data_IF_275558480660
#
_entry.id   IF_275558480660
#
_cell.length_a   1.000
_cell.length_b   1.000
_cell.length_c   1.000
_cell.angle_alpha   90.00
_cell.angle_beta   90.00
_cell.angle_gamma   90.00
#
_symmetry.space_group_name_H-M   'P 1'
#
loop_
_entity.id
_entity.type
_entity.pdbx_description
1 polymer ?
#
# COMPACT_ATOMS: atom_id res chain seq x y z
N UNK A 1 22.55 -2.12 -19.72
CA UNK A 1 23.37 -2.21 -19.73
C UNK A 1 25.22 -1.80 -18.84
N UNK A 2 25.10 -0.56 -19.31
CA UNK A 2 26.16 0.41 -18.39
C UNK A 2 26.34 0.01 -17.14
N UNK A 3 25.35 -0.17 -16.27
CA UNK A 3 25.06 -0.75 -14.96
C UNK A 3 25.74 -2.08 -14.91
N UNK A 4 25.24 -2.95 -15.78
CA UNK A 4 26.19 -4.42 -15.20
C UNK A 4 27.59 -4.46 -16.03
N UNK A 5 28.34 -3.50 -16.56
CA UNK A 5 29.59 -3.65 -17.24
C UNK A 5 30.45 -2.34 -16.56
N UNK A 6 29.99 -1.96 -15.29
CA UNK A 6 30.72 -0.61 -14.57
C UNK A 6 31.88 -1.78 -13.97
N UNK A 7 33.34 -1.31 -14.18
CA UNK A 7 34.27 -1.60 -13.79
C UNK A 7 34.41 -1.98 -12.51
N UNK A 8 33.58 -0.86 -11.67
CA UNK A 8 33.58 -0.40 -10.20
C UNK A 8 32.61 -1.34 -9.32
N UNK A 9 31.44 -1.76 -9.76
CA UNK A 9 30.80 -2.87 -9.36
C UNK A 9 29.59 -3.48 -9.98
N UNK A 10 29.51 -3.50 -11.68
CA UNK A 10 29.02 -3.90 -12.31
C UNK A 10 28.52 -5.88 -11.95
N UNK A 11 30.12 -6.25 -11.33
CA UNK A 11 30.18 -7.69 -11.28
C UNK A 11 29.32 -7.97 -9.97
N UNK A 12 29.24 -6.78 -8.87
CA UNK A 12 28.70 -7.59 -7.57
C UNK A 12 27.00 -7.10 -7.76
N UNK A 13 26.55 -6.45 -9.24
CA UNK A 13 25.04 -6.45 -9.27
C UNK A 13 24.59 -7.40 -9.87
N UNK A 14 23.57 -8.19 -9.14
CA UNK A 14 22.64 -8.83 -9.67
C UNK A 14 21.04 -8.08 -10.72
N UNK A 15 20.75 -7.35 -10.28
CA UNK A 15 19.79 -7.17 -11.19
C UNK A 15 19.18 -5.25 -11.39
N UNK A 16 19.15 -4.56 -12.40
CA UNK A 16 18.98 -3.88 -12.65
C UNK A 16 17.47 -3.17 -12.97
N UNK A 17 16.43 -2.68 -12.01
CA UNK A 17 14.98 -2.33 -11.57
C UNK A 17 14.76 -1.31 -12.51
N UNK A 18 13.79 -0.79 -13.33
CA UNK A 18 13.53 0.45 -13.94
C UNK A 18 12.07 0.55 -13.01
N UNK A 19 11.92 2.19 -12.60
CA UNK A 19 10.35 2.66 -12.46
C UNK A 19 8.98 1.94 -13.55
N UNK A 20 7.96 1.79 -12.44
CA UNK A 20 6.65 0.85 -13.52
C UNK A 20 5.96 2.51 -13.81
N UNK A 21 5.79 2.82 -15.00
CA UNK A 21 4.97 3.81 -15.02
C UNK A 21 3.90 3.45 -16.11
N UNK A 22 2.97 4.26 -15.74
CA UNK A 22 1.49 3.53 -16.03
C UNK A 22 0.80 4.53 -17.27
N UNK A 23 0.08 3.93 -18.05
CA UNK A 23 -0.65 5.18 -19.03
C UNK A 23 -2.29 4.59 -18.92
N UNK A 24 -3.01 5.66 -19.47
CA UNK A 24 -4.58 5.61 -19.22
C UNK A 24 -5.25 5.58 -17.69
N UNK A 25 -3.90 6.28 -17.26
CA UNK A 25 -4.59 6.51 -15.59
C UNK A 25 -5.55 7.53 -15.21
N UNK A 26 -6.10 7.68 -13.92
CA UNK A 26 -7.18 8.82 -13.59
C UNK A 26 -6.28 10.27 -13.90
N UNK A 27 -6.87 11.34 -14.25
CA UNK A 27 -5.81 12.72 -14.16
C UNK A 27 -5.87 12.91 -13.04
N UNK A 28 -6.35 12.14 -12.07
CA UNK A 28 -6.21 12.65 -10.37
C UNK A 28 -5.43 12.04 -9.60
N UNK A 29 -4.98 11.06 -10.37
CA UNK A 29 -4.43 9.47 -9.88
C UNK A 29 -5.43 9.06 -8.39
N UNK A 30 -6.98 9.14 -8.20
CA UNK A 30 -7.30 8.62 -7.27
C UNK A 30 -7.22 7.60 -6.18
N UNK A 31 -6.95 6.36 -7.08
CA UNK A 31 -6.38 5.19 -6.52
C UNK A 31 -4.89 4.95 -6.01
N UNK A 32 -3.78 5.86 -6.09
CA UNK A 32 -2.65 5.80 -6.32
C UNK A 32 -1.96 4.92 -7.04
N UNK A 33 -2.69 5.02 -8.44
CA UNK A 33 -2.03 3.70 -9.52
C UNK A 33 -0.83 3.55 -9.71
N UNK A 34 -0.05 5.80 -10.19
CA UNK A 34 1.44 5.51 -10.47
C UNK A 34 1.93 5.05 -9.13
N UNK A 35 1.92 5.18 -8.03
CA UNK A 35 2.94 5.14 -7.03
C UNK A 35 4.00 5.57 -6.47
N UNK A 36 4.23 6.96 -7.08
CA UNK A 36 5.41 8.11 -7.16
C UNK A 36 5.95 7.65 -6.17
N UNK A 37 5.50 7.51 -4.71
CA UNK A 37 6.40 8.13 -3.81
C UNK A 37 7.15 6.31 -3.42
N UNK A 38 6.66 5.67 -3.59
CA UNK A 38 7.28 4.03 -3.94
C UNK A 38 8.46 3.83 -4.73
N UNK A 39 8.35 4.76 -5.99
CA UNK A 39 9.24 4.42 -7.37
C UNK A 39 9.91 5.34 -7.40
N UNK A 40 10.06 6.44 -6.72
CA UNK A 40 10.55 8.09 -7.18
C UNK A 40 11.15 8.74 -5.60
N UNK A 41 11.01 7.71 -4.87
CA UNK A 41 11.40 7.95 -3.27
C UNK A 41 11.89 7.02 -2.75
N UNK A 42 10.98 6.04 -2.59
CA UNK A 42 11.35 4.44 -1.81
C UNK A 42 12.59 4.20 -2.76
N UNK A 43 12.18 3.43 -3.75
CA UNK A 43 13.25 2.73 -4.19
C UNK A 43 14.53 3.07 -4.70
N UNK A 44 14.24 4.58 -4.88
CA UNK A 44 15.89 5.83 -5.55
C UNK A 44 16.76 5.47 -4.24
N UNK A 45 16.09 5.93 -2.63
CA UNK A 45 16.74 5.89 -1.71
C UNK A 45 17.39 5.04 -1.21
N UNK A 46 16.59 3.71 -1.77
CA UNK A 46 17.44 2.25 -1.33
C UNK A 46 18.26 1.99 -2.54
N UNK A 47 18.54 2.70 -3.61
CA UNK A 47 19.71 2.76 -4.34
C UNK A 47 21.28 3.07 -3.87
N UNK A 48 20.73 3.78 -2.84
CA UNK A 48 22.34 4.22 -2.51
C UNK A 48 22.67 3.08 -1.27
N UNK A 49 22.06 2.21 -0.87
CA UNK A 49 22.56 1.11 -0.13
C UNK A 49 22.98 -0.05 -0.43
N UNK A 50 21.73 -1.09 -0.68
CA UNK A 50 22.14 -2.38 -1.23
C UNK A 50 21.44 -2.26 -3.03
N UNK A 51 20.70 -1.28 -2.89
CA UNK A 51 19.88 -1.21 -4.20
C UNK A 51 18.12 -1.65 -3.94
N UNK A 52 17.11 -1.14 -4.91
CA UNK A 52 15.69 -1.40 -4.89
C UNK A 52 15.55 -3.28 -5.04
N UNK A 53 14.45 -3.53 -4.09
CA UNK A 53 13.64 -4.78 -4.11
C UNK A 53 13.66 -4.99 -5.58
N UNK A 54 13.52 -6.53 -6.00
CA UNK A 54 12.42 -6.46 -7.20
C UNK A 54 11.07 -6.63 -7.23
N UNK A 55 10.74 -5.92 -8.04
CA UNK A 55 8.95 -5.76 -8.60
C UNK A 55 8.49 -6.02 -9.31
N UNK A 56 8.83 -7.58 -10.17
CA UNK A 56 7.83 -8.35 -10.69
C UNK A 56 8.15 -7.74 -12.35
N UNK A 57 8.63 -6.55 -12.59
CA UNK A 57 8.68 -6.45 -14.06
C UNK A 57 10.04 -4.92 -14.26
N UNK A 58 10.32 -4.67 -15.40
CA UNK A 58 10.87 -3.58 -16.05
C UNK A 58 12.57 -3.97 -15.55
N UNK A 59 12.78 -5.44 -15.59
CA UNK A 59 13.83 -5.40 -14.57
C UNK A 59 15.57 -6.67 -15.65
N UNK A 60 16.01 -6.85 -15.15
CA UNK A 60 17.39 -6.97 -15.95
C UNK A 60 18.05 -7.68 -15.58
N UNK A 61 18.06 -9.20 -14.98
CA UNK A 61 18.94 -10.11 -14.28
C UNK A 61 20.40 -10.60 -14.90
N UNK A 62 21.05 -10.55 -13.65
CA UNK A 62 22.27 -11.41 -14.05
C UNK A 62 22.68 -12.76 -13.95
N UNK A 63 22.12 -13.67 -14.61
CA UNK A 63 21.82 -15.06 -15.03
C UNK A 63 22.33 -15.92 -13.66
N UNK A 64 24.17 -15.73 -13.51
CA UNK A 64 24.40 -16.47 -12.62
C UNK A 64 23.88 -16.09 -11.15
N UNK A 65 23.55 -14.83 -10.52
CA UNK A 65 22.71 -14.65 -9.97
C UNK A 65 21.52 -15.40 -9.76
N UNK A 66 20.80 -15.57 -10.44
CA UNK A 66 19.19 -16.31 -10.58
C UNK A 66 20.19 -18.02 -10.44
N UNK A 67 21.01 -18.49 -10.36
CA UNK A 67 21.27 -19.69 -10.66
C UNK A 67 21.77 -19.78 -9.48
N UNK A 68 22.03 -18.77 -8.46
CA UNK A 68 22.45 -19.12 -6.57
C UNK A 68 23.59 -18.90 -6.84
N UNK A 69 24.58 -18.31 -7.58
CA UNK A 69 25.95 -18.02 -7.41
C UNK A 69 25.80 -16.78 -6.26
N UNK A 70 27.27 -16.61 -5.84
CA UNK A 70 27.38 -15.84 -4.85
C UNK A 70 28.30 -14.99 -5.50
N UNK A 71 27.90 -13.47 -5.16
CA UNK A 71 28.71 -12.25 -5.61
C UNK A 71 30.12 -12.12 -5.92
N UNK A 72 31.01 -12.05 -7.01
CA UNK A 72 32.61 -12.22 -6.81
C UNK A 72 32.83 -11.32 -5.57
N UNK A 73 32.74 -10.62 -5.14
CA UNK A 73 33.32 -9.89 -3.51
C UNK A 73 33.14 -11.25 -2.94
N UNK A 74 32.20 -12.24 -2.79
CA UNK A 74 31.72 -13.09 -1.39
C UNK A 74 32.29 -14.26 -2.32
N UNK A 75 33.47 -14.43 -3.12
CA UNK A 75 33.86 -15.85 -3.88
C UNK A 75 35.18 -15.58 -3.62
N UNK A 76 35.88 -16.70 -3.20
CA UNK A 76 37.37 -16.90 -2.88
C UNK A 76 38.01 -16.63 -4.33
N UNK A 77 39.33 -16.01 -4.55
CA UNK A 77 40.12 -15.01 -5.45
C UNK A 77 40.10 -16.67 -6.00
N UNK A 78 39.94 -16.37 -7.65
CA UNK A 78 39.82 -17.33 -9.04
C UNK A 78 38.55 -18.20 -8.73
N UNK A 79 38.30 -18.30 -7.99
CA UNK A 79 36.57 -19.40 -7.86
C UNK A 79 35.64 -18.75 -9.53
N UNK A 80 35.47 -20.00 -10.10
CA UNK A 80 34.62 -20.23 -11.25
C UNK A 80 33.44 -20.34 -10.44
N UNK A 81 32.29 -19.99 -10.89
CA UNK A 81 30.98 -20.02 -10.48
C UNK A 81 30.59 -21.48 -10.33
N UNK A 82 31.16 -21.63 -8.99
CA UNK A 82 30.74 -23.23 -8.69
C UNK A 82 29.62 -23.45 -7.78
N UNK A 83 28.41 -24.18 -8.49
CA UNK A 83 27.31 -24.24 -7.65
C UNK A 83 28.07 -25.87 -6.78
N UNK A 84 27.32 -25.80 -5.02
CA UNK A 84 27.83 -26.58 -4.35
C UNK A 84 26.23 -27.87 -4.93
N UNK A 85 27.33 -29.36 -5.88
CA UNK A 85 26.43 -30.19 -6.17
C UNK A 85 25.39 -29.51 -7.69
N UNK A 86 25.77 -29.41 -8.60
CA UNK A 86 24.76 -28.61 -9.68
C UNK A 86 23.90 -29.25 -10.07
N UNK A 87 24.26 -31.12 -10.05
CA UNK A 87 22.94 -31.60 -10.30
C UNK A 87 21.90 -31.82 -8.93
N UNK A 88 22.19 -31.81 -8.09
CA UNK A 88 21.09 -31.48 -7.04
C UNK A 88 20.47 -30.42 -7.02
N UNK A 89 21.23 -29.44 -7.78
CA UNK A 89 20.36 -27.61 -7.86
C UNK A 89 19.31 -27.64 -9.15
N UNK A 90 20.28 -27.78 -10.01
CA UNK A 90 19.61 -27.66 -11.45
C UNK A 90 19.49 -28.66 -12.03
N UNK A 91 19.09 -29.94 -11.94
CA UNK A 91 18.49 -31.44 -12.71
C UNK A 91 19.60 -31.90 -12.72
N UNK A 92 18.86 -33.09 -13.85
CA UNK A 92 19.55 -34.23 -14.66
C UNK A 92 20.75 -33.50 -15.96
N UNK A 93 20.15 -32.50 -16.90
CA UNK A 93 20.41 -31.85 -18.16
C UNK A 93 22.06 -31.94 -18.01
N UNK A 94 22.65 -32.36 -18.64
CA UNK A 94 24.60 -32.69 -18.17
C UNK A 94 24.91 -31.06 -19.20
N UNK A 95 24.17 -31.22 -20.22
CA UNK A 95 24.20 -29.60 -21.20
C UNK A 95 23.61 -28.34 -20.76
N UNK A 96 22.80 -28.44 -19.81
CA UNK A 96 22.18 -27.21 -19.64
C UNK A 96 22.89 -27.27 -18.29
N UNK A 97 23.07 -28.02 -17.33
CA UNK A 97 24.35 -28.01 -16.08
C UNK A 97 25.62 -27.09 -16.63
N UNK A 98 26.20 -27.74 -18.01
CA UNK A 98 27.35 -27.40 -18.32
C UNK A 98 27.66 -25.96 -18.37
N UNK A 99 26.54 -25.53 -19.48
CA UNK A 99 25.90 -24.23 -19.78
C UNK A 99 26.24 -22.80 -18.81
N UNK A 100 26.09 -22.99 -17.42
CA UNK A 100 25.80 -22.87 -16.56
C UNK A 100 27.06 -21.53 -16.51
N UNK A 101 28.25 -22.38 -15.33
CA UNK A 101 29.29 -21.95 -15.16
C UNK A 101 30.28 -20.79 -16.74
N UNK A 102 29.30 -21.18 -18.07
CA UNK A 102 29.69 -20.97 -19.33
C UNK A 102 29.17 -19.52 -19.26
N UNK A 103 28.22 -19.58 -18.97
CA UNK A 103 26.52 -18.14 -19.12
C UNK A 103 27.19 -17.11 -17.48
N UNK A 104 28.42 -17.58 -17.13
CA UNK A 104 28.83 -16.20 -15.94
C UNK A 104 29.88 -16.04 -16.52
N UNK A 105 30.74 -16.34 -17.08
CA UNK A 105 31.49 -15.93 -17.61
C UNK A 105 30.97 -14.58 -19.26
N UNK A 106 31.34 -13.34 -18.64
CA UNK A 106 31.05 -12.29 -19.24
C UNK A 106 31.59 -12.15 -20.55
N UNK A 107 32.78 -12.22 -20.97
CA UNK A 107 33.89 -12.18 -22.01
C UNK A 107 33.73 -13.33 -23.33
N UNK A 108 33.07 -14.14 -22.60
CA UNK A 108 32.55 -15.44 -23.71
C UNK A 108 32.03 -14.86 -24.97
N UNK A 109 32.30 -15.39 -26.25
CA UNK A 109 31.59 -15.13 -27.19
C UNK A 109 30.36 -15.97 -27.30
N UNK A 110 29.50 -15.69 -28.30
CA UNK A 110 28.17 -15.97 -27.79
C UNK A 110 27.99 -16.33 -29.34
N UNK A 111 28.56 -17.89 -29.88
CA UNK A 111 28.02 -18.38 -31.12
C UNK A 111 27.57 -19.36 -30.40
N UNK A 112 26.01 -19.32 -30.80
CA UNK A 112 25.26 -20.30 -30.17
C UNK A 112 25.51 -21.54 -31.24
N UNK A 113 24.86 -22.53 -30.53
CA UNK A 113 24.76 -23.84 -30.75
C UNK A 113 24.20 -24.28 -31.84
N UNK A 114 24.23 -24.58 -32.97
CA UNK A 114 22.63 -25.33 -33.87
C UNK A 114 21.73 -25.75 -32.98
N UNK A 115 20.22 -25.32 -33.33
CA UNK A 115 19.17 -25.44 -32.80
C UNK A 115 18.62 -26.98 -32.56
N UNK A 116 19.11 -27.46 -33.89
CA UNK A 116 18.71 -29.32 -34.08
C UNK A 116 19.26 -29.88 -32.98
N UNK A 117 20.42 -29.43 -32.51
CA UNK A 117 21.26 -30.73 -31.40
C UNK A 117 20.57 -30.40 -30.10
N UNK A 118 19.83 -29.61 -29.77
CA UNK A 118 19.63 -29.27 -28.57
C UNK A 118 17.69 -29.62 -28.54
N UNK A 119 17.26 -29.87 -29.13
CA UNK A 119 15.77 -29.71 -29.37
C UNK A 119 14.75 -30.96 -28.19
N UNK A 120 15.49 -31.91 -28.34
CA UNK A 120 15.07 -33.03 -27.35
C UNK A 120 15.36 -32.70 -26.14
N UNK A 121 16.51 -32.11 -25.85
CA UNK A 121 17.10 -31.50 -24.79
C UNK A 121 16.23 -30.32 -24.00
N UNK A 122 16.14 -29.53 -24.96
CA UNK A 122 15.15 -28.00 -24.27
C UNK A 122 13.84 -28.49 -23.92
N UNK A 123 13.25 -30.10 -24.71
CA UNK A 123 12.20 -30.57 -24.25
C UNK A 123 11.94 -30.97 -22.92
N UNK A 124 13.22 -32.02 -22.51
CA UNK A 124 13.36 -32.62 -21.25
C UNK A 124 13.44 -31.47 -20.22
N UNK A 125 14.21 -30.30 -20.26
CA UNK A 125 14.29 -29.32 -19.41
C UNK A 125 13.27 -28.30 -19.28
N UNK A 126 12.75 -28.42 -20.15
CA UNK A 126 11.10 -27.76 -20.13
C UNK A 126 10.10 -28.14 -19.75
N UNK A 127 10.07 -29.90 -19.21
CA UNK A 127 8.88 -30.60 -18.54
C UNK A 127 8.53 -30.39 -17.53
N UNK A 128 7.24 -30.46 -16.99
CA UNK A 128 6.84 -29.95 -15.72
C UNK A 128 7.44 -31.13 -14.72
N UNK A 129 7.98 -32.10 -14.98
CA UNK A 129 8.22 -32.73 -13.90
C UNK A 129 10.13 -32.50 -13.50
N UNK A 130 10.46 -31.81 -14.71
CA UNK A 130 12.39 -31.41 -14.76
C UNK A 130 12.56 -31.22 -13.25
N UNK A 131 11.91 -30.19 -12.62
CA UNK A 131 12.36 -29.87 -11.28
C UNK A 131 11.85 -30.77 -10.07
N UNK A 132 11.60 -32.07 -10.24
CA UNK A 132 11.40 -32.90 -9.13
C UNK A 132 12.59 -33.15 -8.84
N UNK A 133 12.74 -33.14 -7.36
CA UNK A 133 13.90 -33.54 -6.32
C UNK A 133 14.90 -32.40 -6.48
N UNK A 134 14.63 -31.49 -7.56
CA UNK A 134 15.71 -30.58 -7.68
C UNK A 134 15.51 -29.14 -6.52
N UNK A 135 16.87 -28.35 -6.48
CA UNK A 135 16.71 -26.88 -5.47
C UNK A 135 15.83 -25.87 -6.51
N UNK A 136 15.34 -26.00 -7.62
CA UNK A 136 14.69 -25.09 -8.33
C UNK A 136 13.32 -24.82 -7.49
N UNK A 137 12.81 -23.07 -7.34
CA UNK A 137 11.96 -22.70 -6.31
C UNK A 137 12.68 -21.98 -4.76
N UNK A 138 13.72 -22.99 -4.48
CA UNK A 138 13.93 -22.96 -3.00
C UNK A 138 15.64 -22.49 -3.07
N UNK A 139 16.26 -22.74 -3.70
CA UNK A 139 17.67 -21.89 -3.46
C UNK A 139 18.21 -21.58 -5.36
N UNK A 140 17.35 -21.39 -6.00
CA UNK A 140 17.99 -21.56 -7.86
C UNK A 140 16.34 -20.75 -8.12
N UNK A 141 16.53 -19.51 -9.30
CA UNK A 141 15.24 -19.42 -10.39
C UNK A 141 14.40 -18.17 -9.46
N UNK A 142 13.44 -18.13 -9.45
CA UNK A 142 12.49 -17.18 -8.89
C UNK A 142 11.85 -18.06 -7.66
N UNK A 143 11.53 -17.48 -6.24
CA UNK A 143 10.85 -18.42 -5.01
C UNK A 143 9.69 -18.66 -4.91
N UNK A 144 8.96 -20.14 -4.96
CA UNK A 144 8.16 -20.57 -4.91
C UNK A 144 6.93 -20.45 -3.80
N UNK A 145 6.10 -20.24 -3.99
CA UNK A 145 4.64 -20.68 -2.62
C UNK A 145 4.64 -19.18 -1.93
N UNK A 146 4.67 -18.12 -2.94
CA UNK A 146 4.65 -16.69 -2.04
C UNK A 146 4.60 -16.06 -3.26
N UNK A 147 3.10 -15.71 -2.74
CA UNK A 147 2.38 -14.50 -3.76
C UNK A 147 3.07 -12.65 -4.33
N UNK A 148 4.15 -12.75 -3.25
CA UNK A 148 4.97 -11.75 -3.41
C UNK A 148 6.42 -12.64 -4.44
N UNK A 149 6.04 -13.00 -5.05
CA UNK A 149 7.44 -13.86 -5.59
C UNK A 149 9.16 -12.68 -5.95
N UNK A 150 8.30 -12.09 -6.86
CA UNK A 150 9.08 -11.18 -6.93
C UNK A 150 10.04 -10.22 -5.79
N UNK A 151 9.66 -9.79 -4.83
CA UNK A 151 10.47 -9.17 -4.00
C UNK A 151 10.96 -10.09 -2.82
N UNK A 152 10.48 -11.45 -3.02
CA UNK A 152 11.35 -12.06 -2.12
C UNK A 152 12.61 -12.79 -3.09
N UNK A 153 12.33 -13.30 -4.06
CA UNK A 153 13.49 -13.76 -5.21
C UNK A 153 14.60 -12.14 -5.13
N UNK A 154 14.50 -10.69 -5.24
CA UNK A 154 15.11 -9.85 -4.74
C UNK A 154 16.26 -9.70 -3.65
N UNK A 155 14.92 -10.18 -2.37
CA UNK A 155 15.77 -10.55 -1.16
C UNK A 155 16.57 -11.59 -0.99
N UNK A 156 16.30 -12.59 -1.70
CA UNK A 156 16.97 -13.76 -1.78
C UNK A 156 18.33 -13.46 -1.97
N UNK A 157 18.50 -12.77 -3.60
CA UNK A 157 20.07 -12.21 -4.00
C UNK A 157 20.37 -11.28 -2.91
N UNK A 158 20.19 -10.65 -2.70
CA UNK A 158 20.36 -9.37 -1.83
C UNK A 158 21.20 -10.10 -0.03
N UNK A 159 20.13 -10.93 0.19
CA UNK A 159 20.95 -12.02 1.68
C UNK A 159 22.08 -12.16 0.89
N UNK A 160 22.38 -12.85 -0.05
CA UNK A 160 23.41 -13.20 -0.63
C UNK A 160 25.28 -12.18 -0.84
N UNK A 161 24.55 -11.03 -0.31
CA UNK A 161 25.44 -10.15 -0.96
C UNK A 161 25.58 -9.35 -2.21
N UNK A 162 24.69 -9.89 -2.99
CA UNK A 162 24.64 -9.06 -4.43
C UNK A 162 23.86 -7.70 -4.11
N UNK A 163 24.08 -6.55 -5.05
CA UNK A 163 23.62 -5.45 -5.16
C UNK A 163 22.58 -5.63 -6.25
N UNK A 164 21.40 -4.62 -6.09
CA UNK A 164 21.18 -4.16 -7.31
C UNK A 164 20.71 -2.41 -7.77
N UNK A 165 20.89 -2.24 -9.07
CA UNK A 165 20.68 -0.61 -9.33
C UNK A 165 19.19 -0.40 -9.59
N UNK A 166 19.15 0.94 -9.26
CA UNK A 166 17.44 1.43 -10.16
C UNK A 166 18.11 2.99 -11.07
N UNK A 167 17.32 2.38 -12.56
CA UNK A 167 17.52 2.97 -13.66
C UNK A 167 16.32 4.01 -14.09
N UNK A 168 15.95 5.03 -13.47
CA UNK A 168 15.45 6.10 -13.90
C UNK A 168 15.54 6.99 -14.86
N UNK A 169 14.57 6.66 -16.39
CA UNK A 169 15.18 7.42 -17.44
C UNK A 169 13.71 7.96 -18.03
N UNK A 170 14.01 9.13 -19.26
CA UNK A 170 13.78 9.99 -19.53
C UNK A 170 14.08 9.92 -21.33
N UNK A 171 12.94 9.27 -22.10
CA UNK A 171 11.70 8.87 -21.80
C UNK A 171 11.38 7.48 -20.83
N UNK A 172 10.23 7.32 -20.61
CA UNK A 172 10.22 5.99 -19.79
C UNK A 172 10.78 4.74 -20.38
N UNK A 173 11.50 3.58 -19.77
CA UNK A 173 11.76 2.46 -20.52
C UNK A 173 10.50 1.49 -20.47
N UNK A 174 9.58 1.66 -19.40
CA UNK A 174 8.45 0.56 -19.29
C UNK A 174 7.55 1.29 -18.97
N UNK A 175 6.38 1.35 -19.82
CA UNK A 175 4.64 1.57 -19.70
C UNK A 175 4.06 0.83 -19.59
N UNK A 176 3.06 0.43 -18.58
CA UNK A 176 2.15 -0.68 -18.69
C UNK A 176 0.60 0.20 -18.27
N UNK A 177 -0.31 -0.65 -18.14
CA UNK A 177 -1.65 -0.48 -17.93
C UNK A 177 -2.08 -0.96 -15.97
N UNK A 178 -2.36 -0.03 -15.56
CA UNK A 178 -3.25 0.05 -14.01
C UNK A 178 -4.60 -0.74 -14.31
N UNK A 179 -5.08 -1.08 -13.10
CA UNK A 179 -6.35 -1.78 -12.31
C UNK A 179 -6.88 0.05 -12.87
N UNK A 180 -7.98 0.51 -13.23
CA UNK A 180 -8.75 1.42 -12.95
C UNK A 180 -10.26 1.44 -11.83
N UNK A 181 -10.48 0.50 -11.75
CA UNK A 181 -11.35 0.35 -10.84
C UNK A 181 -10.73 0.18 -9.37
N UNK A 182 -11.78 0.53 -8.47
CA UNK A 182 -11.23 0.56 -6.55
C UNK A 182 -11.19 -1.21 -6.25
N UNK A 183 -11.96 -1.94 -6.82
CA UNK A 183 -12.32 -3.71 -6.17
C UNK A 183 -11.21 -3.65 -6.61
N UNK A 184 -10.51 -3.84 -8.07
CA UNK A 184 -9.51 -4.96 -8.65
C UNK A 184 -8.20 -4.10 -8.10
N UNK A 185 -8.28 -3.00 -7.68
CA UNK A 185 -6.81 -2.51 -7.36
C UNK A 185 -6.99 -3.00 -5.96
N UNK A 186 -7.71 -2.90 -4.96
CA UNK A 186 -8.01 -3.26 -3.42
C UNK A 186 -7.42 -4.80 -3.32
N UNK A 187 -8.11 -5.78 -4.55
CA UNK A 187 -7.07 -7.47 -4.69
C UNK A 187 -6.00 -7.47 -4.76
N UNK A 188 -5.43 -6.70 -5.51
CA UNK A 188 -4.25 -6.27 -6.40
C UNK A 188 -3.37 -6.02 -4.78
N UNK A 189 -3.95 -5.06 -3.72
CA UNK A 189 -2.76 -4.69 -2.69
C UNK A 189 -3.17 -5.79 -1.61
N UNK A 190 -4.11 -6.46 -1.64
CA UNK A 190 -4.53 -7.77 -0.54
C UNK A 190 -3.67 -8.91 -1.34
N UNK A 191 -3.42 -9.59 -2.23
CA UNK A 191 -1.94 -10.12 -2.80
C UNK A 191 -1.17 -9.54 -2.75
N UNK A 192 -0.68 -8.60 -2.21
CA UNK A 192 0.26 -8.15 -2.12
C UNK A 192 1.16 -7.94 -0.83
N UNK A 193 -0.17 -7.85 0.06
CA UNK A 193 -0.13 -8.02 1.66
C UNK A 193 0.07 -8.82 2.22
N UNK A 194 -1.00 -10.28 1.59
CA UNK A 194 -1.19 -11.59 1.93
C UNK A 194 0.87 -11.51 1.65
N UNK A 195 1.23 -11.77 0.57
CA UNK A 195 2.45 -12.26 0.09
C UNK A 195 3.43 -11.80 1.10
N UNK A 196 3.43 -10.28 1.11
CA UNK A 196 4.35 -9.91 2.08
C UNK A 196 4.85 -9.97 3.84
N UNK A 197 3.94 -10.64 4.17
CA UNK A 197 3.69 -11.35 5.07
C UNK A 197 3.56 -12.82 5.59
N UNK A 198 3.79 -13.65 4.13
CA UNK A 198 4.22 -14.91 3.50
C UNK A 198 5.25 -14.65 4.29
N UNK A 199 6.48 -14.24 3.29
CA UNK A 199 7.42 -13.53 3.30
C UNK A 199 8.00 -13.36 4.56
N UNK A 200 7.58 -12.92 5.45
CA UNK A 200 7.55 -12.59 7.03
C UNK A 200 7.87 -13.64 8.02
N UNK A 201 7.02 -14.13 7.77
CA UNK A 201 6.46 -15.33 8.57
C UNK A 201 7.16 -16.80 8.09
N UNK A 202 7.92 -16.06 6.72
CA UNK A 202 8.76 -18.11 6.25
C UNK A 202 10.31 -17.73 6.48
N UNK A 203 10.62 -18.84 6.19
CA UNK A 203 12.46 -18.67 6.15
C UNK A 203 13.12 -17.48 5.65
N UNK A 204 12.47 -16.94 4.76
CA UNK A 204 12.86 -15.72 4.05
C UNK A 204 12.63 -14.46 4.88
N UNK A 205 12.32 -14.25 6.38
CA UNK A 205 12.19 -13.33 6.73
C UNK A 205 13.02 -12.45 6.91
N UNK A 206 13.38 -11.39 6.53
CA UNK A 206 14.20 -10.46 6.74
C UNK A 206 15.03 -10.26 8.22
N UNK A 207 14.64 -10.42 9.20
CA UNK A 207 14.75 -10.48 10.45
C UNK A 207 16.37 -11.37 10.76
N UNK A 208 15.91 -12.48 9.96
CA UNK A 208 16.49 -13.61 10.15
C UNK A 208 18.22 -13.89 9.15
N UNK A 209 18.21 -12.61 8.41
CA UNK A 209 19.07 -12.30 7.06
C UNK A 209 20.59 -12.25 7.74
N UNK A 210 21.72 -12.54 7.38
CA UNK A 210 22.93 -12.82 7.78
C UNK A 210 23.97 -11.39 7.69
N UNK A 211 25.06 -11.40 7.70
CA UNK A 211 25.72 -10.31 7.58
C UNK A 211 26.03 -9.77 6.13
N UNK A 212 25.66 -10.44 5.50
CA UNK A 212 26.01 -9.69 3.19
C UNK A 212 24.57 -9.10 3.15
N UNK A 213 23.75 -9.17 4.20
CA UNK A 213 22.86 -7.48 4.16
C UNK A 213 23.03 -6.74 4.75
N UNK A 214 22.96 -5.41 4.17
CA UNK A 214 23.06 -4.26 4.53
C UNK A 214 21.93 -3.76 5.66
N UNK A 215 22.66 -3.64 7.01
CA UNK A 215 21.52 -3.16 8.27
C UNK A 215 20.25 -2.26 7.63
N UNK A 216 20.59 -1.03 6.98
CA UNK A 216 19.66 -0.52 6.43
C UNK A 216 18.49 -1.34 5.31
N UNK A 217 18.70 -1.86 4.44
CA UNK A 217 18.63 -2.86 3.79
C UNK A 217 17.63 -3.75 4.44
N UNK A 218 18.14 -4.42 5.77
CA UNK A 218 17.45 -5.65 6.70
C UNK A 218 15.84 -4.45 7.03
N UNK A 219 16.41 -2.99 7.61
CA UNK A 219 15.32 -2.58 8.01
C UNK A 219 14.41 -2.06 6.92
N UNK A 220 14.52 -2.35 5.90
CA UNK A 220 14.01 -1.45 4.63
C UNK A 220 12.93 -2.95 4.25
N UNK A 221 13.66 -4.26 4.25
CA UNK A 221 13.02 -4.96 3.90
C UNK A 221 12.10 -5.64 4.86
N UNK A 222 12.16 -5.30 6.32
CA UNK A 222 11.40 -5.67 7.24
C UNK A 222 9.79 -4.27 7.38
N UNK A 223 10.55 -3.52 6.78
CA UNK A 223 9.15 -2.61 6.63
C UNK A 223 8.05 -3.15 5.36
N UNK A 224 8.78 -3.31 4.61
CA UNK A 224 7.95 -3.60 3.14
C UNK A 224 7.11 -5.47 3.76
N UNK A 225 7.78 -5.59 4.35
CA UNK A 225 6.74 -7.25 5.06
C UNK A 225 6.02 -7.06 5.95
N UNK A 226 6.47 -6.21 7.01
CA UNK A 226 5.45 -6.35 8.17
C UNK A 226 4.71 -4.72 8.12
N UNK A 227 4.25 -4.09 7.25
CA UNK A 227 3.76 -3.13 7.10
C UNK A 227 2.05 -3.28 7.18
N UNK A 228 1.51 -4.43 7.09
CA UNK A 228 0.54 -5.00 6.91
C UNK A 228 -0.54 -4.93 8.33
N UNK A 229 0.84 -5.08 9.73
CA UNK A 229 0.94 -5.41 10.96
C UNK A 229 0.68 -4.20 11.68
N UNK A 230 1.54 -3.53 11.08
CA UNK A 230 1.57 -1.67 11.77
C UNK A 230 -0.05 -1.60 11.40
N UNK A 231 -0.42 -1.77 10.07
CA UNK A 231 -1.25 -0.71 9.79
C UNK A 231 -2.21 -1.34 10.56
N UNK A 232 -2.57 -2.59 10.85
CA UNK A 232 -4.29 -3.43 11.81
C UNK A 232 -4.28 -2.12 12.74
N UNK A 233 -2.95 -1.24 13.25
CA UNK A 233 -3.26 -0.84 14.76
C UNK A 233 -3.74 0.34 14.33
N UNK A 234 -3.76 1.03 13.13
CA UNK A 234 -4.43 2.23 12.48
C UNK A 234 -5.94 1.75 12.15
N UNK A 235 -6.62 0.83 11.97
CA UNK A 235 -8.08 0.01 11.81
C UNK A 235 -8.54 0.58 13.06
N UNK A 236 -7.66 -0.10 14.26
CA UNK A 236 -8.23 -0.16 15.44
C UNK A 236 -8.63 1.46 16.22
N UNK A 237 -7.57 2.40 15.54
CA UNK A 237 -7.55 3.73 15.78
C UNK A 237 -8.47 4.48 15.56
N UNK A 238 -9.00 4.55 14.45
CA UNK A 238 -10.07 4.77 13.70
C UNK A 238 -11.18 4.53 13.63
N UNK A 239 -11.20 3.59 14.42
CA UNK A 239 -12.80 3.03 15.30
C UNK A 239 -12.88 3.74 16.82
N UNK A 240 -11.58 4.09 17.46
CA UNK A 240 -11.52 4.70 18.96
C UNK A 240 -12.58 6.01 18.52
N UNK A 241 -13.26 6.63 17.73
CA UNK A 241 -14.12 7.84 17.83
C UNK A 241 -15.46 6.87 18.50
N UNK A 242 -15.52 5.73 18.65
CA UNK A 242 -17.05 5.64 18.88
C UNK A 242 -16.66 5.76 20.82
N UNK A 243 -15.91 5.59 21.20
CA UNK A 243 -15.36 6.18 22.92
C UNK A 243 -16.27 7.64 22.86
N UNK A 244 -16.30 8.40 22.31
CA UNK A 244 -17.02 9.47 21.94
C UNK A 244 -18.55 9.65 22.35
N UNK A 245 -18.97 8.60 21.51
CA UNK A 245 -20.43 8.14 21.51
C UNK A 245 -21.08 7.56 23.04
N UNK A 246 -19.87 6.92 23.65
CA UNK A 246 -20.13 6.24 24.79
C UNK A 246 -19.65 7.01 26.53
N UNK A 247 -20.52 7.68 26.71
CA UNK A 247 -20.45 8.05 28.67
C UNK A 247 -19.38 8.62 28.71
N UNK A 248 -18.96 9.82 28.40
CA UNK A 248 -18.32 10.90 29.01
C UNK A 248 -16.79 10.84 30.02
N UNK A 249 -16.49 9.49 30.13
CA UNK A 249 -15.53 9.37 30.21
C UNK A 249 -13.82 9.29 30.14
N UNK A 250 -12.95 9.98 29.72
CA UNK A 250 -12.13 10.38 28.70
C UNK A 250 -10.85 9.45 29.53
N UNK A 251 -10.05 8.24 29.00
CA UNK A 251 -9.47 7.57 29.43
C UNK A 251 -7.49 8.53 28.81
N UNK A 252 -8.06 9.45 28.18
CA UNK A 252 -6.83 10.49 28.22
C UNK A 252 -6.90 11.84 28.71
N UNK A 253 -5.90 11.81 29.87
CA UNK A 253 -5.70 13.21 30.59
C UNK A 253 -6.21 14.46 29.32
N UNK A 254 -6.55 15.27 30.20
CA UNK A 254 -7.15 16.63 29.53
C UNK A 254 -5.70 16.91 29.33
N UNK A 255 -5.18 17.28 27.75
CA UNK A 255 -4.01 17.27 27.25
C UNK A 255 -3.78 19.26 28.03
N UNK A 256 -2.67 19.01 29.12
CA UNK A 256 -1.52 20.36 29.37
C UNK A 256 -1.43 20.93 28.81
N UNK A 257 -0.69 22.60 28.47
CA UNK A 257 -0.37 22.67 27.29
C UNK A 257 1.14 22.29 27.09
N UNK A 258 1.83 22.03 27.78
CA UNK A 258 3.07 21.47 27.56
C UNK A 258 3.23 20.07 26.29
N UNK A 259 2.05 18.78 26.86
CA UNK A 259 1.58 17.54 26.00
C UNK A 259 1.59 18.62 24.57
N UNK A 260 0.09 19.55 24.29
CA UNK A 260 -0.02 20.14 23.06
C UNK A 260 0.97 20.89 22.27
N UNK A 261 2.01 21.32 22.80
CA UNK A 261 3.17 22.02 22.20
C UNK A 261 4.08 20.46 21.68
N UNK A 262 3.95 19.68 22.23
CA UNK A 262 4.55 18.78 21.88
C UNK A 262 4.12 18.21 20.64
N UNK A 263 2.87 18.00 20.83
CA UNK A 263 1.93 16.99 19.75
C UNK A 263 2.04 18.44 18.48
N UNK A 264 2.14 19.37 18.75
CA UNK A 264 1.94 20.04 17.79
C UNK A 264 3.69 19.94 16.64
N UNK A 265 4.57 20.13 17.75
CA UNK A 265 5.88 20.36 17.25
C UNK A 265 6.19 19.21 16.98
N UNK A 266 5.62 18.00 17.13
CA UNK A 266 5.84 16.24 16.61
C UNK A 266 5.28 16.75 15.18
N UNK A 267 3.90 16.93 14.89
CA UNK A 267 3.37 16.74 13.77
C UNK A 267 4.18 18.11 12.41
N UNK A 268 4.34 19.17 13.29
CA UNK A 268 5.11 20.05 12.68
C UNK A 268 6.35 19.97 11.80
N UNK A 269 6.93 18.93 12.36
CA UNK A 269 8.35 18.55 12.28
C UNK A 269 7.96 17.37 11.02
N UNK A 270 6.63 16.20 11.00
CA UNK A 270 6.46 15.22 10.54
C UNK A 270 6.40 15.99 9.26
N UNK A 271 5.60 16.90 9.05
CA UNK A 271 5.22 17.57 7.87
C UNK A 271 6.20 18.32 7.28
N UNK A 272 6.94 18.89 7.77
CA UNK A 272 8.63 19.66 7.35
C UNK A 272 9.27 18.49 6.79
N UNK A 273 9.55 17.11 7.54
CA UNK A 273 9.79 16.21 6.93
C UNK A 273 9.36 15.60 5.56
N UNK A 274 7.50 15.41 5.48
CA UNK A 274 7.70 15.15 4.27
C UNK A 274 7.24 16.03 3.09
N UNK A 275 7.59 17.47 4.02
CA UNK A 275 7.72 18.33 2.14
C UNK A 275 9.08 18.50 1.90
N UNK A 276 10.27 18.12 3.10
CA UNK A 276 11.50 18.02 2.33
C UNK A 276 11.64 16.99 1.43
N UNK A 277 10.97 15.48 1.30
CA UNK A 277 10.90 14.41 1.09
C UNK A 277 10.22 14.32 -0.52
N UNK A 278 8.67 15.33 -0.42
CA UNK A 278 8.11 15.54 -1.79
C UNK A 278 8.80 16.53 -2.87
N UNK A 279 9.76 17.63 -2.13
CA UNK A 279 10.61 18.02 -3.03
C UNK A 279 11.83 17.59 -3.40
N UNK A 280 12.36 17.06 -2.57
CA UNK A 280 13.70 15.89 -2.92
C UNK A 280 13.39 14.76 -4.17
N UNK A 281 12.39 14.48 -4.14
CA UNK A 281 11.98 13.23 -5.20
C UNK A 281 11.26 13.73 -6.01
N UNK A 282 11.13 14.60 -6.47
CA UNK A 282 10.23 15.45 -7.53
C UNK A 282 8.79 15.21 -7.39
N UNK A 283 8.33 14.91 -6.41
CA UNK A 283 6.93 14.46 -6.31
C UNK A 283 6.29 16.00 -5.90
N UNK A 284 4.68 15.92 -6.75
CA UNK A 284 3.74 16.71 -6.49
C UNK A 284 2.99 16.63 -4.87
N UNK A 285 2.23 17.42 -4.47
CA UNK A 285 1.85 17.51 -2.84
C UNK A 285 0.93 16.61 -2.95
N UNK A 286 0.21 16.79 -4.12
CA UNK A 286 -0.90 15.43 -4.68
C UNK A 286 -0.82 14.09 -4.90
N UNK A 287 0.95 13.82 -5.54
CA UNK A 287 1.39 12.56 -4.92
C UNK A 287 0.95 12.40 -3.91
N UNK A 288 1.78 12.79 -2.84
CA UNK A 288 2.14 12.56 -1.38
C UNK A 288 0.45 12.57 -0.90
N UNK A 289 -0.40 13.47 -0.96
CA UNK A 289 -1.54 13.06 -0.44
C UNK A 289 -2.44 12.02 -0.92
N UNK A 290 -2.18 11.54 -2.23
CA UNK A 290 -2.87 10.40 -2.84
C UNK A 290 -2.22 9.21 -2.70
N UNK A 291 -0.94 9.23 -2.39
CA UNK A 291 -0.35 8.19 -1.36
C UNK A 291 -0.83 8.10 0.36
N UNK A 292 -0.72 8.83 0.76
CA UNK A 292 -1.70 8.68 2.15
C UNK A 292 -2.95 8.23 2.30
N UNK A 293 -3.90 9.32 1.59
CA UNK A 293 -5.45 8.53 1.06
C UNK A 293 -5.45 7.34 1.35
N UNK A 294 -4.84 6.67 -0.07
CA UNK A 294 -4.94 5.51 -1.00
C UNK A 294 -4.32 4.20 0.68
N UNK A 295 -3.13 4.85 1.60
CA UNK A 295 -2.86 3.83 2.25
C UNK A 295 -3.78 3.82 3.24
N UNK A 296 -4.52 5.15 3.59
CA UNK A 296 -5.71 4.85 4.62
C UNK A 296 -6.47 3.68 4.03
N UNK A 297 -7.08 3.99 2.56
CA UNK A 297 -8.08 2.52 2.43
C UNK A 297 -7.49 1.52 2.64
N UNK A 298 -5.91 1.42 2.27
CA UNK A 298 -5.33 0.38 2.37
C UNK A 298 -5.67 -0.87 4.37
N UNK A 299 -5.42 -0.03 5.02
CA UNK A 299 -5.41 0.44 6.52
C UNK A 299 -6.79 0.22 6.79
N UNK A 300 -7.80 0.52 6.42
CA UNK A 300 -9.05 0.40 6.98
C UNK A 300 -9.61 -1.03 6.29
N UNK A 301 -9.55 -1.29 5.39
CA UNK A 301 -9.67 -2.58 4.75
C UNK A 301 -9.12 -3.42 3.82
N UNK A 302 -8.11 -3.53 3.60
CA UNK A 302 -7.06 -4.78 2.97
C UNK A 302 -6.29 -5.21 3.68
N UNK A 303 -5.49 -4.52 4.80
CA UNK A 303 -4.31 -4.72 5.18
C UNK A 303 -5.06 -5.90 6.71
N UNK A 304 -6.37 -5.47 7.25
CA UNK A 304 -7.03 -6.54 8.55
C UNK A 304 -6.98 -7.67 7.85
N UNK A 305 -7.94 -7.69 6.49
CA UNK A 305 -8.07 -9.00 5.95
C UNK A 305 -6.35 -10.02 5.41
N UNK A 306 -5.24 -9.48 5.12
CA UNK A 306 -3.74 -9.61 4.94
C UNK A 306 -3.74 -10.23 6.33
N UNK A 307 -3.94 -9.66 7.06
CA UNK A 307 -3.26 -9.95 8.94
C UNK A 307 -4.23 -11.37 8.82
N UNK A 308 -5.32 -11.30 8.59
CA UNK A 308 -6.57 -12.80 8.91
C UNK A 308 -5.93 -13.58 8.42
N UNK A 309 -5.57 -13.26 6.67
CA UNK A 309 -4.79 -14.39 5.97
C UNK A 309 -3.63 -15.50 6.82
N UNK A 310 -2.93 -14.57 7.00
CA UNK A 310 -1.59 -15.05 7.92
C UNK A 310 -1.34 -15.74 8.72
N UNK A 311 -2.40 -15.23 9.44
CA UNK A 311 -3.19 -15.68 11.46
C UNK A 311 -3.60 -17.11 10.81
N UNK A 312 -4.57 -16.89 9.80
CA UNK A 312 -4.79 -18.62 9.44
C UNK A 312 -3.68 -19.29 8.68
N UNK A 313 -3.02 -19.01 8.41
CA UNK A 313 -1.87 -20.21 7.92
C UNK A 313 -0.62 -20.05 8.86
N UNK A 314 -0.82 -19.72 10.03
CA UNK A 314 0.34 -20.06 10.96
C UNK A 314 -0.40 -21.18 11.98
N UNK A 315 -1.62 -20.87 11.82
CA UNK A 315 -2.39 -21.95 12.42
C UNK A 315 -2.89 -23.68 11.81
N UNK A 316 -1.99 -23.52 10.43
CA UNK A 316 -2.04 -24.62 9.43
C UNK A 316 -3.32 -24.20 8.74
N UNK A 317 -4.68 -23.52 8.75
CA UNK A 317 -5.96 -22.85 8.20
C UNK A 317 -5.49 -22.95 6.51
N UNK A 318 -6.05 -22.81 5.86
CA UNK A 318 -6.31 -22.40 4.37
C UNK A 318 -6.44 -20.82 4.61
N UNK A 319 -5.35 -20.00 3.90
CA UNK A 319 -5.44 -18.19 4.10
C UNK A 319 -6.39 -18.23 2.92
N UNK A 320 -7.12 -16.93 3.04
CA UNK A 320 -7.39 -16.35 2.11
C UNK A 320 -7.67 -16.50 0.47
N UNK A 321 -8.54 -16.74 0.38
CA UNK A 321 -8.32 -17.23 -1.48
C UNK A 321 -8.08 -15.76 -2.05
N UNK A 322 -6.67 -15.69 -3.30
CA UNK A 322 -6.25 -14.23 -3.95
C UNK A 322 -7.17 -14.52 -5.49
N UNK A 323 -7.68 -13.49 -5.39
CA UNK A 323 -8.31 -13.04 -6.88
C UNK A 323 -7.35 -12.38 -7.81
N UNK A 324 -7.17 -13.13 -9.05
CA UNK A 324 -6.62 -12.70 -10.13
C UNK A 324 -7.22 -11.40 -10.59
N UNK A 325 -6.55 -10.42 -10.34
CA UNK A 325 -6.87 -8.92 -11.01
C UNK A 325 -7.13 -8.57 -12.52
N UNK A 326 -7.89 -8.82 -13.39
CA UNK A 326 -8.03 -8.14 -14.14
C UNK A 326 -7.36 -7.01 -15.09
N UNK A 327 -6.55 -7.06 -16.06
CA UNK A 327 -6.05 -6.19 -16.55
C UNK A 327 -7.03 -5.37 -17.39
N UNK A 328 -7.18 -4.54 -17.81
CA UNK A 328 -8.36 -3.75 -18.85
C UNK A 328 -7.89 -4.55 -20.32
N UNK A 329 -9.06 -5.42 -20.96
CA UNK A 329 -8.47 -5.52 -22.85
C UNK A 329 -8.21 -4.27 -22.92
N UNK A 330 -6.96 -3.30 -23.28
CA UNK A 330 -6.73 -2.58 -24.33
C UNK A 330 -8.23 -2.41 -25.16
N UNK A 331 -8.93 -1.94 -24.89
CA UNK A 331 -10.15 -1.58 -26.01
C UNK A 331 -9.50 -0.94 -27.40
N UNK A 332 -9.90 -1.55 -28.20
CA UNK A 332 -9.29 -0.65 -29.67
C UNK A 332 -9.65 0.35 -29.92
N UNK A 333 -8.23 1.10 -30.14
CA UNK A 333 -8.03 2.38 -29.98
C UNK A 333 -8.91 3.70 -30.88
N UNK A 334 -10.00 3.53 -30.47
CA UNK A 334 -11.59 4.47 -31.10
C UNK A 334 -12.31 5.07 -30.29
N UNK A 335 -12.33 4.59 -29.16
CA UNK A 335 -13.10 5.46 -27.77
C UNK A 335 -12.35 6.61 -27.40
N UNK A 336 -13.16 7.76 -27.18
CA UNK A 336 -12.33 9.04 -26.76
C UNK A 336 -12.33 8.90 -25.42
N UNK A 337 -11.00 9.80 -24.27
CA UNK A 337 -10.37 9.76 -23.39
C UNK A 337 -11.90 9.17 -22.12
N UNK A 338 -12.98 9.30 -21.94
CA UNK A 338 -14.49 9.40 -21.69
C UNK A 338 -14.91 7.90 -21.65
N UNK A 339 -14.35 6.90 -22.38
CA UNK A 339 -15.10 5.74 -22.39
C UNK A 339 -13.64 5.10 -21.82
N UNK A 340 -12.37 5.15 -21.95
CA UNK A 340 -11.65 4.69 -21.28
C UNK A 340 -11.09 4.52 -19.86
N UNK A 341 -11.76 6.02 -19.33
CA UNK A 341 -12.46 5.88 -17.96
C UNK A 341 -13.36 5.22 -17.59
N UNK A 342 -14.29 4.42 -18.29
CA UNK A 342 -15.69 3.85 -17.81
C UNK A 342 -16.02 3.26 -16.47
N UNK A 343 -14.79 2.11 -16.79
CA UNK A 343 -14.46 1.07 -15.86
C UNK A 343 -14.01 1.94 -14.42
N UNK A 344 -13.55 2.90 -13.99
CA UNK A 344 -13.04 3.64 -12.54
C UNK A 344 -14.25 3.97 -12.05
N UNK A 345 -15.39 4.38 -12.47
CA UNK A 345 -16.85 4.52 -12.32
C UNK A 345 -17.24 3.78 -11.90
N UNK A 346 -17.31 1.93 -12.06
CA UNK A 346 -17.62 1.25 -11.61
C UNK A 346 -18.02 0.28 -10.20
N UNK A 347 -18.86 0.13 -9.93
CA UNK A 347 -18.55 -0.53 -8.17
C UNK A 347 -18.95 -1.81 -8.53
N UNK A 348 -18.17 -2.69 -7.80
CA UNK A 348 -18.03 -4.31 -7.94
C UNK A 348 -17.67 -4.30 -6.20
N UNK A 349 -18.98 -4.68 -6.20
CA UNK A 349 -19.23 -4.58 -4.13
C UNK A 349 -18.37 -6.24 -3.93
N UNK A 350 -17.58 -5.96 -2.80
CA UNK A 350 -16.54 -7.05 -2.52
C UNK A 350 -16.52 -6.81 -0.80
N UNK A 351 -16.72 -8.10 -0.03
CA UNK A 351 -16.11 -7.44 1.19
C UNK A 351 -14.89 -6.97 1.98
N UNK A 352 -14.13 -7.14 1.27
CA UNK A 352 -13.14 -5.75 1.14
C UNK A 352 -13.85 -4.62 1.91
N UNK A 353 -14.79 -3.87 1.31
CA UNK A 353 -14.92 -2.10 1.42
C UNK A 353 -15.71 -2.68 2.34
N UNK A 354 -16.24 -3.64 3.25
CA UNK A 354 -17.19 -3.60 4.56
C UNK A 354 -16.22 -2.86 5.46
N UNK A 355 -15.29 -2.77 6.27
CA UNK A 355 -15.00 -2.21 7.22
C UNK A 355 -14.22 -0.90 6.29
N UNK A 356 -14.20 -0.53 5.70
CA UNK A 356 -13.67 1.08 5.21
C UNK A 356 -15.09 1.71 5.49
N UNK A 357 -16.44 0.81 4.84
CA UNK A 357 -17.63 1.34 5.28
C UNK A 357 -18.21 2.01 6.29
N UNK A 358 -17.99 0.76 7.36
CA UNK A 358 -17.97 0.98 8.42
C UNK A 358 -17.11 2.42 9.37
N UNK A 359 -15.95 2.03 8.89
CA UNK A 359 -15.28 2.95 9.75
C UNK A 359 -15.70 4.72 9.57
N UNK A 360 -16.15 4.89 7.73
CA UNK A 360 -16.81 5.75 7.56
C UNK A 360 -18.23 6.36 8.19
N UNK A 361 -19.18 5.00 7.84
CA UNK A 361 -19.91 5.55 8.66
C UNK A 361 -19.72 5.76 10.48
N UNK A 362 -18.76 4.76 12.00
CA UNK A 362 -18.70 5.55 13.01
C UNK A 362 -18.36 6.62 12.46
N UNK A 363 -17.39 7.39 11.74
CA UNK A 363 -16.74 8.76 11.89
C UNK A 363 -17.99 9.82 11.37
N UNK A 364 -18.90 9.48 10.83
CA UNK A 364 -20.26 10.25 10.22
C UNK A 364 -21.05 10.60 11.66
N UNK A 365 -20.76 9.18 12.47
CA UNK A 365 -22.25 8.75 13.45
C UNK A 365 -21.62 9.51 14.50
N UNK A 366 -20.57 9.59 14.99
CA UNK A 366 -19.83 10.49 16.27
C UNK A 366 -19.40 12.12 15.69
N UNK A 367 -19.20 12.54 14.34
CA UNK A 367 -20.05 13.86 13.97
C UNK A 367 -21.01 14.07 14.34
N UNK A 368 -22.45 13.51 13.96
CA UNK A 368 -23.65 13.43 14.05
C UNK A 368 -23.76 13.79 15.23
N UNK A 369 -23.82 12.78 16.22
CA UNK A 369 -24.07 12.99 17.76
C UNK A 369 -23.40 13.83 18.50
N UNK A 370 -21.96 14.37 18.10
CA UNK A 370 -21.30 15.65 18.48
C UNK A 370 -22.51 16.82 18.58
N UNK A 371 -23.24 17.19 17.29
CA UNK A 371 -23.66 17.99 16.83
C UNK A 371 -25.35 17.88 16.96
N UNK A 372 -25.86 16.74 17.31
CA UNK A 372 -27.31 16.60 18.55
C UNK A 372 -27.07 16.67 19.82
N UNK A 373 -25.93 16.82 20.31
CA UNK A 373 -25.63 17.06 21.92
C UNK A 373 -25.72 18.54 21.74
N UNK A 374 -24.95 19.20 20.65
CA UNK A 374 -24.50 20.50 20.64
C UNK A 374 -25.93 21.61 20.70
N UNK A 375 -26.89 21.02 19.66
CA UNK A 375 -28.42 21.25 19.59
C UNK A 375 -29.00 21.23 20.84
N UNK A 376 -29.28 19.60 21.40
CA UNK A 376 -29.98 19.77 22.69
C UNK A 376 -29.74 20.27 23.63
N UNK A 377 -28.17 20.87 24.32
CA UNK A 377 -27.88 21.37 24.99
C UNK A 377 -27.85 22.83 25.00
N UNK A 378 -28.19 23.50 24.15
CA UNK A 378 -28.36 24.94 23.55
C UNK A 378 -26.65 25.15 23.48
N UNK A 379 -25.94 24.83 23.40
CA UNK A 379 -24.84 25.15 23.52
C UNK A 379 -23.93 25.11 21.92
N UNK A 380 -23.30 26.20 22.22
CA UNK A 380 -22.27 25.95 20.49
C UNK A 380 -21.36 24.62 20.79
N UNK A 381 -21.34 24.23 19.21
CA UNK A 381 -20.28 22.90 19.12
C UNK A 381 -18.70 22.87 19.70
N UNK A 382 -18.28 24.04 19.81
CA UNK A 382 -17.51 23.97 20.49
C UNK A 382 -17.40 24.13 21.79
N UNK A 383 -18.39 24.56 23.01
CA UNK A 383 -19.08 24.54 24.26
C UNK A 383 -18.99 23.14 24.27
N UNK A 384 -19.57 22.25 23.63
CA UNK A 384 -20.25 20.82 23.63
C UNK A 384 -18.99 20.18 23.88
N UNK A 385 -18.23 20.37 23.01
CA UNK A 385 -16.99 19.45 22.50
C UNK A 385 -15.77 20.16 23.87
N UNK A 386 -15.62 21.38 23.93
CA UNK A 386 -14.53 21.21 24.79
C UNK A 386 -13.18 21.84 24.07
N UNK A 387 -11.96 21.63 24.61
CA UNK A 387 -10.98 21.82 24.17
C UNK A 387 -10.59 20.31 23.69
N UNK A 388 -10.55 19.57 24.41
CA UNK A 388 -10.69 18.03 23.81
C UNK A 388 -11.40 17.26 22.86
N UNK A 389 -12.25 17.64 22.98
CA UNK A 389 -13.55 16.79 21.93
C UNK A 389 -13.24 17.51 21.04
N UNK A 390 -13.18 19.07 20.63
CA UNK A 390 -12.87 19.90 19.32
C UNK A 390 -11.55 18.81 18.77
N UNK A 391 -10.46 18.48 19.35
CA UNK A 391 -9.47 17.95 18.95
C UNK A 391 -9.94 16.87 18.40
N UNK A 392 -11.03 15.55 19.24
CA UNK A 392 -11.71 14.69 18.38
C UNK A 392 -12.60 14.86 17.11
N UNK A 393 -13.12 16.19 17.29
CA UNK A 393 -13.96 15.96 15.99
C UNK A 393 -13.27 16.54 14.87
N UNK A 394 -12.18 17.38 15.16
CA UNK A 394 -11.05 17.45 13.91
C UNK A 394 -10.55 16.03 13.48
N UNK A 395 -10.21 15.37 14.30
CA UNK A 395 -10.20 13.86 13.67
C UNK A 395 -10.94 12.71 13.48
N UNK A 396 -11.94 13.13 13.41
CA UNK A 396 -13.35 12.23 12.50
C UNK A 396 -13.16 13.23 11.08
N UNK A 397 -13.19 14.41 11.30
CA UNK A 397 -13.06 15.05 9.77
C UNK A 397 -12.30 14.32 9.18
N UNK A 398 -10.62 14.49 9.79
CA UNK A 398 -9.62 14.11 8.84
C UNK A 398 -9.65 12.70 8.58
N UNK A 399 -9.68 12.14 9.14
CA UNK A 399 -10.82 10.22 8.44
C UNK A 399 -10.99 10.57 7.58
N UNK A 400 -12.64 11.32 7.64
CA UNK A 400 -13.35 11.24 6.06
C UNK A 400 -12.11 12.14 5.26
N UNK A 401 -11.72 13.10 5.05
CA UNK A 401 -11.03 13.12 3.95
C UNK A 401 -9.62 12.43 3.65
N UNK A 402 -9.34 11.36 4.74
CA UNK A 402 -8.69 10.94 4.06
C UNK A 402 -9.15 9.34 2.72
N UNK A 403 -10.20 9.50 3.71
CA UNK A 403 -11.06 8.40 2.87
C UNK A 403 -11.90 8.64 1.80
N UNK A 404 -11.47 10.10 1.74
CA UNK A 404 -12.85 10.80 0.47
C UNK A 404 -12.48 10.20 -0.79
N UNK A 405 -11.48 8.91 -1.14
CA UNK A 405 -11.39 8.71 -2.52
C UNK A 405 -11.78 6.94 -2.90
N UNK A 406 -11.66 6.30 -1.70
CA UNK A 406 -12.61 5.44 -1.16
C UNK A 406 -14.67 5.92 -1.28
N UNK A 407 -15.00 6.80 -0.40
CA UNK A 407 -16.64 7.49 -0.61
C UNK A 407 -16.57 7.57 -2.29
N UNK A 408 -15.97 8.28 -3.03
CA UNK A 408 -16.00 8.23 -4.60
C UNK A 408 -16.21 7.07 -5.40
N UNK A 409 -14.92 6.33 -4.93
CA UNK A 409 -15.25 4.57 -5.70
C UNK A 409 -16.34 4.09 -5.16
N UNK A 410 -17.06 4.47 -3.85
CA UNK A 410 -18.04 3.46 -3.93
C UNK A 410 -19.31 4.05 -4.51
N UNK A 411 -19.32 4.99 -4.54
CA UNK A 411 -20.38 6.05 -5.38
C UNK A 411 -20.65 6.09 -6.84
N UNK A 412 -19.76 4.74 -7.80
CA UNK A 412 -19.74 4.81 -8.89
C UNK A 412 -19.83 5.90 -9.71
N UNK A 413 -20.98 5.77 -10.38
CA UNK A 413 -21.13 6.84 -11.29
C UNK A 413 -21.36 7.94 -11.31
N UNK A 414 -22.32 8.60 -9.71
CA UNK A 414 -22.12 9.88 -9.32
C UNK A 414 -20.66 10.24 -8.73
N UNK A 415 -19.50 9.80 -8.80
CA UNK A 415 -18.39 10.24 -8.49
C UNK A 415 -18.22 11.54 -9.84
N UNK A 416 -18.81 11.25 -10.69
CA UNK A 416 -18.55 12.33 -11.90
C UNK A 416 -19.01 14.07 -11.27
N UNK A 417 -19.71 13.99 -10.09
CA UNK A 417 -20.13 15.14 -9.78
C UNK A 417 -19.56 14.82 -7.91
N UNK A 418 -18.27 14.95 -7.92
CA UNK A 418 -17.70 14.75 -6.45
C UNK A 418 -17.73 15.70 -5.18
N UNK A 419 -19.00 16.50 -5.89
CA UNK A 419 -19.70 17.55 -4.61
C UNK A 419 -21.06 16.67 -3.88
N UNK A 420 -21.37 16.03 -4.91
CA UNK A 420 -22.92 14.92 -4.39
C UNK A 420 -21.93 14.01 -2.77
N UNK A 421 -20.82 13.93 -2.62
CA UNK A 421 -20.37 13.01 -1.82
C UNK A 421 -20.44 13.97 -0.51
N UNK A 422 -20.00 15.30 -0.57
CA UNK A 422 -20.24 16.35 0.43
C UNK A 422 -21.27 16.55 1.05
N UNK A 423 -22.65 16.42 -0.16
CA UNK A 423 -23.75 16.48 0.43
C UNK A 423 -24.64 15.85 1.16
N UNK A 424 -23.94 14.13 0.82
CA UNK A 424 -24.40 12.93 1.46
C UNK A 424 -23.98 13.00 2.63
N UNK A 425 -22.62 13.36 2.93
CA UNK A 425 -21.87 13.45 4.31
C UNK A 425 -22.88 14.33 5.27
N UNK A 426 -22.64 15.67 4.55
CA UNK A 426 -23.34 16.57 5.33
C UNK A 426 -25.31 16.09 5.91
N UNK A 427 -25.73 15.82 4.88
CA UNK A 427 -27.87 14.99 5.27
C UNK A 427 -27.00 13.99 6.17
N UNK A 428 -26.29 12.85 5.71
CA UNK A 428 -25.76 11.50 7.08
C UNK A 428 -25.98 12.14 8.09
N UNK A 429 -24.68 13.30 8.42
CA UNK A 429 -24.26 14.12 9.69
C UNK A 429 -26.13 14.52 10.61
N UNK A 430 -26.40 15.35 9.76
CA UNK A 430 -27.85 16.11 10.22
C UNK A 430 -28.97 14.57 10.70
N UNK A 431 -29.41 13.95 9.76
CA UNK A 431 -29.86 12.40 10.12
C UNK A 431 -29.18 12.17 11.41
N UNK A 432 -28.58 11.56 11.75
CA UNK A 432 -27.89 11.16 13.26
C UNK A 432 -28.14 12.28 14.23
N UNK A 433 -27.62 13.43 13.55
CA UNK A 433 -27.86 14.84 14.42
C UNK A 433 -29.21 14.52 15.42
N UNK A 434 -29.91 14.81 14.42
CA UNK A 434 -31.94 14.66 15.06
C UNK A 434 -32.38 13.33 15.53
N UNK A 435 -31.56 12.21 15.00
CA UNK A 435 -32.02 11.15 15.57
C UNK A 435 -31.77 10.65 17.17
N UNK A 436 -30.38 11.76 17.06
CA UNK A 436 -29.83 12.03 18.81
C UNK A 436 -30.57 12.31 19.78
N UNK A 437 -31.16 13.63 18.81
CA UNK A 437 -31.63 14.58 19.70
C UNK A 437 -33.20 13.89 20.12
N UNK A 438 -34.15 13.52 19.17
CA UNK A 438 -34.97 12.45 19.19
C UNK A 438 -35.11 11.84 20.37
N UNK A 439 -33.88 11.04 20.25
CA UNK A 439 -33.56 9.77 21.02
C UNK A 439 -33.31 10.47 22.66
N UNK A 440 -33.22 11.59 22.72
CA UNK A 440 -33.01 12.01 24.13
C UNK A 440 -34.15 12.91 24.63
N UNK A 441 -35.16 13.22 23.77
CA UNK A 441 -36.48 13.81 23.70
C UNK A 441 -37.35 12.62 24.61
N UNK A 442 -36.88 11.34 24.07
CA UNK A 442 -38.14 10.03 24.30
C UNK A 442 -37.41 9.63 25.90
N UNK A 443 -35.95 9.26 25.95
CA UNK A 443 -35.53 8.38 27.05
C UNK A 443 -34.73 9.21 28.24
N UNK A 444 -35.03 10.41 28.06
CA UNK A 444 -34.75 11.75 29.31
C UNK A 444 -36.17 12.38 29.75
N UNK A 445 -37.05 12.17 30.22
CA UNK A 445 -38.39 12.44 30.60
C UNK A 445 -37.90 13.36 32.16
N UNK A 446 -37.63 14.76 31.71
CA UNK A 446 -37.33 15.48 32.67
C UNK A 446 -36.03 16.36 31.97
N UNK A 447 -35.67 16.41 30.93
CA UNK A 447 -34.69 17.22 30.64
C UNK A 447 -35.62 18.34 29.49
N UNK A 448 -35.18 19.79 30.08
CA UNK A 448 -36.24 20.69 29.07
C UNK A 448 -35.34 21.08 27.90
N UNK A 449 -36.00 20.03 26.49
CA UNK A 449 -35.56 20.19 25.34
C UNK A 449 -36.95 20.70 24.58
N UNK A 450 -36.10 22.16 24.31
CA UNK A 450 -37.23 23.42 24.19
C UNK A 450 -37.47 22.97 22.30
N UNK A 451 -39.25 22.37 22.11
CA UNK A 451 -39.50 22.05 21.25
C UNK A 451 -38.61 23.31 19.86
N UNK A 452 -38.46 22.62 18.98
CA UNK A 452 -38.19 23.09 17.47
C UNK A 452 -38.30 24.12 17.27
N UNK A 453 -38.16 25.32 17.67
CA UNK A 453 -37.87 26.53 16.38
C UNK A 453 -37.08 26.33 15.07
N UNK A 454 -37.31 26.06 14.58
CA UNK A 454 -36.52 26.18 12.74
C UNK A 454 -38.13 26.88 12.33
N UNK A 455 -37.45 27.51 11.53
CA UNK A 455 -37.97 28.49 10.32
C UNK A 455 -38.37 29.70 10.89
N UNK A 456 -38.51 30.87 12.20
CA UNK A 456 -37.99 32.01 12.21
C UNK A 456 -37.40 33.35 11.93
N UNK A 457 -35.80 32.54 11.77
CA UNK A 457 -34.55 33.76 11.95
C UNK A 457 -34.33 34.63 10.35
N UNK A 458 -35.03 34.26 9.32
CA UNK A 458 -34.58 35.11 8.23
C UNK A 458 -35.10 35.80 7.68
N UNK A 459 -36.17 36.57 9.03
CA UNK A 459 -36.66 37.87 8.46
C UNK A 459 -36.77 38.51 9.28
N UNK A 460 -36.14 39.33 9.66
CA UNK A 460 -35.94 40.47 10.42
C UNK A 460 -37.35 41.33 11.35
N UNK A 461 -37.25 40.97 12.60
CA UNK A 461 -38.47 41.41 13.26
C UNK A 461 -37.97 42.29 14.66
N UNK A 462 -38.62 43.54 15.04
CA UNK A 462 -37.88 44.51 15.47
C UNK A 462 -38.41 43.83 16.93
N UNK A 463 -38.10 44.37 18.21
CA UNK A 463 -38.46 44.28 19.93
C UNK A 463 -39.81 44.86 20.18
N UNK A 464 -40.22 44.68 21.29
CA UNK A 464 -39.65 45.33 22.22
C UNK A 464 -40.12 44.40 23.71
N UNK A 465 -38.79 44.85 24.73
CA UNK A 465 -38.83 45.04 26.26
C UNK A 465 -38.69 44.42 27.20
N UNK A 466 -37.85 45.03 28.18
CA UNK A 466 -38.07 44.35 29.43
C UNK A 466 -37.13 43.16 29.92
N UNK A 467 -35.88 42.69 30.94
CA UNK A 467 -36.02 44.16 32.42
C UNK A 467 -34.57 44.24 32.66
N UNK A 468 -34.05 45.64 32.71
CA UNK A 468 -33.81 46.03 34.17
C UNK A 468 -32.68 45.06 34.75
N UNK A 469 -31.78 45.79 35.34
CA UNK A 469 -30.15 45.70 36.19
C UNK A 469 -29.71 44.73 36.76
#
# INVERSE_FOLDING_TARGET
MCFMLDRRHGDDTAFVQFPQRFDDVDPTDRYCNHNRVFFDATSLGLNGIQGPSYVGTGCLFRRAALYGADPPRWRPDNAKVVLDNPYRQLGNSMPFVNSVPLAANQERSITPPPAASLTEELADVAACAYEDGTKWGYCVGWVYNIATEDVVTGFRLHRKGWLSEYCAMDPDAFRGTAPINLTERLYQILRWSGGSLDMFFSHNCPLLAGRRLHPMQRVAYTNMTAYPISAAFIFVYDLLPLTWLSGGEFYVQKPFQTYALYLFAGIAMMEASGMVEVTWAGLTLLDWCRNEQFYMIGATGVYPAAVLHSLLRLVGLKGLPFKLTSKPQSGGGGGGARERLAELYEVQWAPLLVPTVVVMAVNVAAIGAAAGKAVACESSLAQVAGAAAAGGLLFNVWVLLLLYPFGLGIMGRWSKRPYLLFLLLVAAVVAVASVYVALLAVFAPGSTVAPLRMVGSLLGGVSPASWRI
#
